data_IF_565118264183
#
_entry.id   IF_565118264183
#
_cell.length_a   1.000
_cell.length_b   1.000
_cell.length_c   1.000
_cell.angle_alpha   90.00
_cell.angle_beta   90.00
_cell.angle_gamma   90.00
#
_symmetry.space_group_name_H-M   'P 1'
#
loop_
_entity.id
_entity.type
_entity.pdbx_description
1 polymer ?
#
# COMPACT_ATOMS: atom_id res chain seq x y z
N UNK A 1 34.06 9.61 3.02
CA UNK A 1 32.86 9.49 1.50
C UNK A 1 33.35 8.94 0.69
N UNK A 2 32.95 7.96 0.16
CA UNK A 2 32.68 7.53 -1.07
C UNK A 2 32.40 8.50 -1.88
N UNK A 3 32.90 9.20 -3.26
CA UNK A 3 32.40 9.72 -4.35
C UNK A 3 30.82 8.91 -4.82
N UNK A 4 29.67 9.86 -4.22
CA UNK A 4 28.54 9.45 -5.48
C UNK A 4 28.89 9.24 -6.43
N UNK A 5 28.96 8.23 -6.82
CA UNK A 5 29.51 7.58 -8.10
C UNK A 5 28.57 8.83 -9.66
N UNK A 6 29.10 9.55 -9.95
CA UNK A 6 28.92 10.29 -10.93
C UNK A 6 27.66 10.15 -12.22
N UNK A 7 26.65 10.56 -11.90
CA UNK A 7 25.66 9.56 -12.73
C UNK A 7 25.99 10.58 -14.39
N UNK A 8 25.91 9.38 -15.26
CA UNK A 8 26.01 9.66 -16.95
C UNK A 8 24.97 9.80 -17.34
N UNK A 9 24.01 10.21 -17.06
CA UNK A 9 22.55 10.39 -17.33
C UNK A 9 22.52 12.32 -18.08
N UNK A 10 22.11 11.62 -19.46
CA UNK A 10 22.39 13.01 -20.35
C UNK A 10 21.75 13.92 -20.26
N UNK A 11 20.38 13.27 -19.67
CA UNK A 11 19.12 14.33 -19.22
C UNK A 11 19.02 14.96 -17.87
N UNK A 12 19.93 14.64 -17.07
CA UNK A 12 20.19 15.34 -15.81
C UNK A 12 19.99 17.15 -15.58
N UNK A 13 20.41 17.80 -16.02
CA UNK A 13 20.16 19.15 -16.21
C UNK A 13 18.53 19.50 -16.86
N UNK A 14 18.00 19.08 -17.80
CA UNK A 14 16.33 19.19 -18.25
C UNK A 14 15.68 18.46 -16.53
N UNK A 15 16.06 16.86 -16.15
CA UNK A 15 15.30 17.12 -14.97
C UNK A 15 15.18 17.63 -13.82
N UNK A 16 16.69 18.65 -13.50
CA UNK A 16 16.69 19.66 -12.29
C UNK A 16 15.84 20.84 -12.66
N UNK A 17 15.94 20.99 -14.06
CA UNK A 17 15.54 22.57 -14.38
C UNK A 17 13.66 21.81 -14.18
N UNK A 18 13.18 20.86 -14.29
CA UNK A 18 11.76 20.18 -14.11
C UNK A 18 11.01 20.69 -12.81
N UNK A 19 12.22 20.03 -12.16
CA UNK A 19 12.12 20.51 -10.93
C UNK A 19 11.99 21.56 -9.75
N UNK A 20 13.27 22.51 -11.06
CA UNK A 20 13.31 23.79 -10.22
C UNK A 20 11.91 24.83 -10.88
N UNK A 21 10.94 24.44 -11.82
CA UNK A 21 10.02 25.33 -12.05
C UNK A 21 9.06 24.64 -11.36
N UNK A 22 8.42 23.71 -10.69
CA UNK A 22 7.98 22.74 -10.02
C UNK A 22 7.54 24.00 -8.58
N UNK A 23 9.29 23.59 -8.29
CA UNK A 23 9.67 24.77 -6.62
C UNK A 23 8.73 26.18 -7.19
N UNK A 24 9.04 26.92 -8.11
CA UNK A 24 9.22 28.00 -8.58
C UNK A 24 7.51 28.52 -8.60
N UNK A 25 6.61 27.37 -8.64
CA UNK A 25 5.55 27.32 -9.19
C UNK A 25 4.36 27.56 -7.66
N UNK A 26 5.11 26.19 -6.95
CA UNK A 26 4.83 26.66 -5.69
C UNK A 26 4.44 27.68 -5.03
N UNK A 27 6.09 28.26 -5.40
CA UNK A 27 5.83 29.55 -4.42
C UNK A 27 4.97 30.71 -5.25
N UNK A 28 4.76 30.84 -6.71
CA UNK A 28 3.58 31.56 -6.85
C UNK A 28 2.62 31.32 -6.39
N UNK A 29 1.91 30.07 -6.65
CA UNK A 29 0.70 29.68 -6.18
C UNK A 29 0.41 29.89 -4.70
N UNK A 30 1.73 29.66 -3.55
CA UNK A 30 1.89 30.22 -1.91
C UNK A 30 1.25 31.42 -1.71
N UNK A 31 2.02 32.19 -2.51
CA UNK A 31 1.64 34.13 -2.69
C UNK A 31 0.40 34.59 -3.22
N UNK A 32 -0.17 33.64 -4.37
CA UNK A 32 -1.03 34.83 -5.15
C UNK A 32 -1.93 33.81 -5.29
N UNK A 33 -2.47 32.46 -4.92
CA UNK A 33 -3.35 31.73 -5.11
C UNK A 33 -4.33 31.75 -4.00
N UNK A 34 -6.03 32.42 -3.95
CA UNK A 34 -6.51 32.59 -2.62
C UNK A 34 -7.01 30.90 -1.80
N UNK A 35 -6.85 30.02 -3.04
CA UNK A 35 -7.22 28.52 -2.40
C UNK A 35 -5.51 27.91 -1.97
N UNK A 36 -4.31 28.33 -2.47
CA UNK A 36 -3.39 27.49 -2.15
C UNK A 36 -2.19 27.98 -1.06
N UNK A 37 -2.85 29.54 -0.68
CA UNK A 37 -2.17 30.36 0.60
C UNK A 37 -3.14 29.52 2.24
N UNK A 38 -4.50 28.84 1.89
CA UNK A 38 -4.93 28.20 2.85
C UNK A 38 -4.85 27.10 3.44
N UNK A 39 -3.90 26.31 2.52
CA UNK A 39 -3.45 24.67 2.75
C UNK A 39 -2.59 24.76 3.86
N UNK A 40 -2.80 23.79 4.34
CA UNK A 40 -2.23 23.40 5.88
C UNK A 40 -1.86 22.03 5.87
N UNK A 41 -1.01 21.37 6.29
CA UNK A 41 -0.48 19.75 6.47
C UNK A 41 -1.89 19.05 6.47
N UNK A 42 -2.87 19.82 7.20
CA UNK A 42 -3.63 18.62 8.05
C UNK A 42 -4.80 18.97 6.75
N UNK A 43 -4.92 20.15 6.05
CA UNK A 43 -5.87 20.14 4.88
C UNK A 43 -5.45 19.19 3.44
N UNK A 44 -3.71 18.74 4.00
CA UNK A 44 -3.76 18.50 2.14
C UNK A 44 -3.61 17.26 2.64
N UNK A 45 -3.32 16.24 3.84
CA UNK A 45 -3.35 14.67 3.98
C UNK A 45 -4.07 14.01 3.69
N UNK A 46 -5.63 14.50 3.44
CA UNK A 46 -6.56 13.25 2.70
C UNK A 46 -6.33 13.21 1.30
N UNK A 47 -5.71 14.24 0.84
CA UNK A 47 -5.74 14.58 -0.90
C UNK A 47 -4.94 13.76 -1.13
N UNK A 48 -3.56 13.54 -0.34
CA UNK A 48 -2.18 13.23 -0.53
C UNK A 48 -2.18 11.07 -0.86
N UNK A 49 -3.26 10.86 0.30
CA UNK A 49 -3.91 9.90 0.60
C UNK A 49 -5.06 9.09 -0.68
N UNK A 50 -5.39 9.84 -1.33
CA UNK A 50 -6.35 9.99 -2.63
C UNK A 50 -5.29 9.50 -3.65
N UNK A 51 -4.55 10.75 -4.18
CA UNK A 51 -3.41 10.43 -5.43
C UNK A 51 -2.40 9.00 -4.87
N UNK A 52 -2.08 8.70 -3.74
CA UNK A 52 -1.40 7.16 -3.46
C UNK A 52 -2.38 5.87 -3.87
N UNK A 53 -3.60 6.12 -3.72
CA UNK A 53 -4.71 5.10 -4.00
C UNK A 53 -4.65 5.18 -5.75
N UNK A 54 -5.17 6.15 -6.14
CA UNK A 54 -5.16 6.76 -7.57
C UNK A 54 -3.94 6.17 -8.26
N UNK A 55 -2.94 6.58 -7.93
CA UNK A 55 -1.43 5.68 -8.56
C UNK A 55 -2.05 3.87 -8.44
N UNK A 56 -2.08 3.55 -7.02
CA UNK A 56 -1.98 2.62 -6.89
C UNK A 56 -3.20 1.90 -7.67
N UNK A 57 -4.13 2.05 -8.35
CA UNK A 57 -5.16 1.58 -9.38
C UNK A 57 -4.42 1.62 -10.92
N UNK A 58 -3.76 3.28 -10.97
CA UNK A 58 -3.27 3.19 -12.51
C UNK A 58 -1.99 1.83 -12.86
N UNK A 59 -1.40 1.41 -11.71
CA UNK A 59 -0.05 0.87 -11.44
C UNK A 59 -1.17 -0.96 -11.96
N UNK A 60 -2.23 -1.14 -11.02
CA UNK A 60 -2.92 -2.41 -11.26
C UNK A 60 -3.27 -2.48 -12.67
N UNK A 61 -3.21 -0.98 -13.56
CA UNK A 61 -4.33 -1.38 -14.71
C UNK A 61 -3.26 -1.71 -15.39
N UNK A 62 -1.72 -1.08 -15.21
CA UNK A 62 -0.68 -1.20 -16.30
C UNK A 62 -0.59 0.29 -17.05
N UNK A 63 -1.42 1.40 -17.00
CA UNK A 63 -1.72 2.61 -17.50
C UNK A 63 -0.63 3.51 -17.01
N UNK A 64 0.86 3.13 -18.37
CA UNK A 64 1.81 4.31 -17.80
C UNK A 64 1.16 5.90 -17.66
N UNK A 65 0.28 6.61 -18.88
CA UNK A 65 -0.07 7.73 -18.75
C UNK A 65 -0.53 8.28 -17.27
N UNK A 66 -1.77 7.27 -17.04
CA UNK A 66 -2.31 8.07 -15.57
C UNK A 66 -0.90 7.85 -14.40
N UNK A 67 -0.37 6.49 -14.45
CA UNK A 67 0.82 6.21 -13.44
C UNK A 67 1.78 7.95 -13.59
N UNK A 68 2.05 8.58 -14.75
CA UNK A 68 2.97 9.69 -15.02
C UNK A 68 2.11 10.46 -14.14
N UNK A 69 1.02 10.84 -13.92
CA UNK A 69 -0.04 11.96 -13.52
C UNK A 69 0.00 11.83 -12.34
N UNK A 70 -0.67 10.62 -11.54
CA UNK A 70 -0.22 10.53 -10.44
C UNK A 70 0.64 10.42 -9.78
N UNK A 71 1.94 10.21 -10.20
CA UNK A 71 3.27 10.65 -9.62
C UNK A 71 3.60 12.15 -9.70
N UNK A 72 2.83 12.90 -10.48
CA UNK A 72 3.04 14.45 -10.63
C UNK A 72 2.25 14.94 -9.72
N UNK A 73 1.53 14.67 -9.19
CA UNK A 73 0.34 15.02 -7.58
C UNK A 73 0.80 14.65 -6.99
N UNK A 74 1.28 13.27 -6.29
CA UNK A 74 1.90 13.62 -5.62
C UNK A 74 3.33 14.05 -5.41
N UNK A 75 4.15 14.24 -6.40
CA UNK A 75 5.10 15.04 -6.21
C UNK A 75 4.91 16.75 -5.92
N UNK A 76 3.61 17.07 -6.63
CA UNK A 76 3.59 18.76 -5.47
C UNK A 76 3.10 18.69 -4.38
N UNK A 77 2.27 17.56 -3.71
CA UNK A 77 2.04 17.79 -2.46
C UNK A 77 2.97 17.25 -1.50
N UNK A 78 4.14 16.68 -2.04
CA UNK A 78 5.60 16.63 -0.98
C UNK A 78 6.33 18.00 -1.36
N UNK A 79 6.22 18.48 -2.20
CA UNK A 79 6.75 19.92 -2.61
C UNK A 79 5.83 20.57 -1.99
N UNK A 80 4.33 20.67 -1.29
CA UNK A 80 3.51 21.88 -0.86
C UNK A 80 3.67 21.34 0.86
N UNK A 81 3.74 20.08 0.70
CA UNK A 81 4.38 20.16 2.54
C UNK A 81 5.74 20.64 3.08
N UNK A 82 6.98 20.71 2.14
CA UNK A 82 7.93 21.17 1.92
C UNK A 82 8.04 22.83 1.84
N UNK A 83 7.35 23.48 1.38
CA UNK A 83 6.73 25.01 1.27
C UNK A 83 6.34 25.34 2.75
N UNK A 84 4.95 24.41 3.27
CA UNK A 84 4.57 24.85 4.42
C UNK A 84 5.75 24.45 5.70
N UNK A 85 6.55 23.81 5.87
CA UNK A 85 7.52 23.35 6.39
C UNK A 85 8.21 24.48 6.11
N UNK A 86 8.95 25.10 5.29
CA UNK A 86 9.81 26.50 5.07
C UNK A 86 9.30 27.25 5.57
N UNK A 87 7.38 27.94 5.34
CA UNK A 87 7.35 29.07 6.00
C UNK A 87 7.32 29.15 7.33
N UNK A 88 6.99 27.81 8.06
CA UNK A 88 7.31 27.25 9.36
C UNK A 88 8.64 27.68 10.04
N UNK A 89 9.68 27.82 9.08
CA UNK A 89 11.10 28.14 9.57
C UNK A 89 11.14 26.30 10.51
N UNK A 90 10.90 25.19 9.43
CA UNK A 90 11.04 23.87 10.59
C UNK A 90 11.87 23.09 9.38
N UNK A 91 11.60 22.64 8.36
CA UNK A 91 12.54 22.15 7.00
C UNK A 91 12.31 23.10 6.18
N UNK A 92 12.52 22.28 4.87
CA UNK A 92 12.69 22.60 3.44
C UNK A 92 12.57 21.87 2.98
N UNK A 93 12.53 21.88 0.91
CA UNK A 93 12.55 20.29 0.36
C UNK A 93 14.14 19.96 0.57
N UNK A 94 14.38 20.72 0.81
CA UNK A 94 16.36 20.46 0.33
C UNK A 94 16.49 19.40 1.87
N UNK A 95 16.29 20.01 2.64
CA UNK A 95 16.05 18.82 4.00
C UNK A 95 15.73 17.55 3.85
N UNK A 96 14.84 17.88 3.17
CA UNK A 96 13.93 16.26 3.02
C UNK A 96 14.74 15.98 1.94
N UNK A 97 14.98 15.75 0.52
CA UNK A 97 16.02 15.55 -0.15
C UNK A 97 17.42 15.15 0.69
N UNK A 98 18.08 15.34 1.23
CA UNK A 98 19.24 15.23 2.12
C UNK A 98 19.04 14.29 3.15
N UNK A 99 18.06 14.32 3.51
CA UNK A 99 17.40 13.25 4.93
C UNK A 99 17.36 11.82 4.60
N UNK A 100 16.51 12.00 2.87
CA UNK A 100 16.39 10.40 2.56
C UNK A 100 17.42 10.20 1.59
N UNK A 101 18.51 10.76 1.32
CA UNK A 101 19.74 10.41 0.80
C UNK A 101 20.92 9.88 1.63
N UNK A 102 20.78 10.49 2.90
CA UNK A 102 21.98 10.08 3.49
C UNK A 102 21.11 8.54 4.18
N UNK A 103 20.04 8.45 4.34
CA UNK A 103 19.33 7.44 4.88
C UNK A 103 19.88 6.56 3.96
N UNK A 104 19.75 6.03 2.34
CA UNK A 104 19.50 5.56 1.56
C UNK A 104 21.20 5.11 2.10
N UNK A 105 22.06 6.08 1.54
CA UNK A 105 23.73 5.91 1.72
C UNK A 105 23.95 5.05 2.69
N UNK A 106 23.31 5.19 4.07
CA UNK A 106 23.82 4.42 5.61
C UNK A 106 22.84 2.95 5.64
N UNK A 107 21.97 2.89 4.42
CA UNK A 107 21.49 1.53 5.24
C UNK A 107 21.68 1.00 3.34
N UNK A 108 23.03 1.22 2.44
CA UNK A 108 23.15 0.35 1.53
C UNK A 108 24.73 0.61 1.89
N UNK A 109 25.25 -0.17 2.80
CA UNK A 109 26.92 -0.30 3.08
C UNK A 109 27.19 -0.82 2.02
N UNK A 110 26.56 -1.83 1.37
CA UNK A 110 27.47 -2.81 0.18
C UNK A 110 27.45 -2.05 -1.12
N UNK A 111 26.71 -1.09 -1.02
CA UNK A 111 27.24 -0.13 -2.06
C UNK A 111 27.98 1.18 -1.83
N UNK A 112 27.88 1.63 -0.90
CA UNK A 112 28.69 3.02 -0.30
C UNK A 112 29.65 3.22 0.54
N UNK A 113 29.51 1.58 1.17
CA UNK A 113 30.59 0.95 2.31
C UNK A 113 31.30 0.48 1.99
N UNK A 114 32.03 -1.02 2.96
CA UNK A 114 32.96 -1.99 2.69
C UNK A 114 31.94 -3.04 2.73
N UNK A 115 31.06 -3.03 2.94
CA UNK A 115 29.74 -4.40 3.43
C UNK A 115 30.01 -4.95 1.80
N UNK A 116 29.81 -6.66 2.11
CA UNK A 116 29.10 -7.36 0.87
C UNK A 116 27.86 -8.01 1.12
N UNK A 117 27.10 -7.63 0.13
CA UNK A 117 25.97 -8.46 0.16
C UNK A 117 25.68 -9.05 -1.14
N UNK A 118 25.53 -10.37 -0.97
CA UNK A 118 25.80 -11.61 -2.47
C UNK A 118 24.00 -11.64 -2.63
N UNK A 119 23.06 -11.38 -2.12
CA UNK A 119 22.17 -11.97 -2.52
C UNK A 119 21.06 -10.94 -2.05
N UNK A 120 19.85 -10.76 -1.96
CA UNK A 120 18.70 -9.75 -1.57
C UNK A 120 17.96 -10.27 -0.40
N UNK A 121 18.35 -11.68 -0.30
CA UNK A 121 17.77 -11.87 1.23
C UNK A 121 19.06 -11.12 2.72
N UNK A 122 20.05 -11.37 2.30
CA UNK A 122 21.01 -11.02 2.53
C UNK A 122 20.68 -9.09 3.11
N UNK A 123 20.23 -8.29 1.70
CA UNK A 123 20.41 -7.06 1.73
C UNK A 123 18.94 -7.09 2.36
N UNK A 124 17.91 -7.02 2.57
CA UNK A 124 16.75 -7.38 3.68
C UNK A 124 17.24 -7.46 5.17
N UNK A 125 17.96 -8.99 5.51
CA UNK A 125 18.26 -8.78 6.79
C UNK A 125 19.19 -7.78 7.38
N UNK A 126 19.97 -7.42 6.03
CA UNK A 126 20.97 -6.23 6.76
C UNK A 126 20.12 -4.74 6.93
N UNK A 127 19.19 -3.98 6.02
CA UNK A 127 18.52 -3.59 6.27
C UNK A 127 17.54 -3.67 7.32
N UNK A 128 16.69 -4.04 7.93
CA UNK A 128 15.77 -4.84 9.49
C UNK A 128 16.91 -4.13 10.10
N UNK A 129 18.10 -4.89 10.44
CA UNK A 129 18.78 -4.36 11.60
C UNK A 129 19.56 -2.86 11.52
N UNK A 130 19.59 -2.62 10.30
CA UNK A 130 20.27 -1.13 10.14
C UNK A 130 19.36 -0.29 11.13
N UNK A 131 17.86 -0.94 10.61
CA UNK A 131 16.50 0.15 11.13
C UNK A 131 16.23 -0.04 12.62
N UNK A 132 16.59 -0.78 12.84
CA UNK A 132 16.96 -1.18 14.75
C UNK A 132 17.69 -0.24 15.58
N UNK A 133 19.29 -0.30 14.95
CA UNK A 133 19.90 0.44 15.17
C UNK A 133 19.66 2.06 15.43
N UNK A 134 19.15 2.44 14.13
CA UNK A 134 19.16 3.77 13.94
C UNK A 134 18.43 4.63 15.02
N UNK A 135 17.00 3.80 15.32
CA UNK A 135 15.63 4.63 16.31
C UNK A 135 16.13 4.32 17.55
N UNK A 136 16.90 3.20 18.27
CA UNK A 136 16.84 3.16 19.57
C UNK A 136 15.94 2.78 19.72
N UNK A 137 15.15 2.21 18.50
CA UNK A 137 13.58 1.45 18.91
C UNK A 137 14.43 -0.40 19.78
N UNK A 138 13.93 -0.36 20.56
CA UNK A 138 13.74 -1.65 21.76
C UNK A 138 12.77 -2.69 21.23
N UNK A 139 11.30 -2.42 20.36
CA UNK A 139 10.38 -3.08 19.66
C UNK A 139 10.89 -3.07 18.96
N UNK A 140 11.33 -4.27 18.14
CA UNK A 140 10.99 -4.28 16.24
C UNK A 140 9.60 -3.96 15.64
N UNK A 141 8.21 -4.26 16.27
CA UNK A 141 6.90 -4.04 16.13
C UNK A 141 6.98 -2.28 16.26
N UNK A 142 7.41 -1.63 17.11
CA UNK A 142 7.40 0.16 17.47
C UNK A 142 7.38 0.97 16.12
N UNK A 143 7.97 0.41 15.20
CA UNK A 143 7.97 1.36 13.83
C UNK A 143 7.10 1.13 12.77
N UNK A 144 6.16 0.32 13.52
CA UNK A 144 4.60 0.03 12.27
C UNK A 144 3.74 0.74 12.44
N UNK A 145 2.80 2.02 11.64
CA UNK A 145 2.48 2.98 11.67
C UNK A 145 0.96 2.36 12.15
N UNK A 146 0.71 3.46 12.60
CA UNK A 146 -0.84 2.88 13.72
C UNK A 146 -1.90 2.95 12.84
N UNK A 147 -1.63 4.08 11.95
CA UNK A 147 -2.74 4.57 11.08
C UNK A 147 -3.09 3.70 9.69
N UNK A 148 -2.32 2.62 9.73
CA UNK A 148 -2.06 1.69 7.98
C UNK A 148 -3.47 1.10 8.24
N UNK A 149 -4.21 0.62 6.94
CA UNK A 149 -4.90 -0.15 7.02
C UNK A 149 -4.99 -1.84 7.18
N UNK A 150 -6.08 -2.09 7.92
CA UNK A 150 -5.52 -3.55 8.53
C UNK A 150 -4.49 -4.65 7.81
N UNK A 151 -4.80 -4.51 6.52
CA UNK A 151 -4.21 -6.08 5.66
C UNK A 151 -2.87 -5.56 5.77
N UNK A 152 -2.61 -4.34 4.89
CA UNK A 152 -1.14 -3.37 4.95
C UNK A 152 -0.50 -3.21 6.22
N UNK A 153 -1.12 -3.23 7.52
CA UNK A 153 -0.87 -3.75 8.68
C UNK A 153 -0.16 -4.86 8.86
N UNK A 154 -1.30 -5.36 8.76
CA UNK A 154 -0.55 -7.29 9.08
C UNK A 154 0.24 -7.61 8.02
N UNK A 155 0.26 -7.36 6.65
CA UNK A 155 1.81 -7.62 5.95
C UNK A 155 2.83 -7.26 6.45
N UNK A 156 2.74 -5.91 7.13
CA UNK A 156 4.17 -5.14 7.77
C UNK A 156 4.58 -5.28 9.12
N UNK A 157 3.54 -6.33 9.58
CA UNK A 157 4.05 -6.60 11.42
C UNK A 157 4.76 -7.88 10.81
N UNK A 158 3.91 -8.65 9.75
CA UNK A 158 4.38 -10.07 9.16
C UNK A 158 6.06 -10.20 8.67
N UNK A 159 6.38 -9.15 8.27
CA UNK A 159 7.45 -8.99 7.32
C UNK A 159 8.58 -8.58 8.87
N UNK A 160 8.31 -8.09 9.75
CA UNK A 160 9.27 -7.22 10.46
C UNK A 160 9.56 -8.38 11.67
N UNK A 161 8.38 -9.59 11.57
CA UNK A 161 8.49 -10.64 12.73
C UNK A 161 9.28 -11.29 12.11
N UNK A 162 9.67 -11.93 10.55
CA UNK A 162 10.24 -12.74 9.78
C UNK A 162 11.38 -12.32 10.09
N UNK A 163 11.37 -10.92 9.13
CA UNK A 163 13.02 -10.54 9.32
C UNK A 163 13.81 -10.74 10.65
N UNK A 164 13.57 -10.54 11.74
CA UNK A 164 13.90 -10.77 13.12
C UNK A 164 14.21 -12.80 13.75
N UNK A 165 13.81 -13.35 12.31
CA UNK A 165 13.69 -14.46 12.76
C UNK A 165 12.24 -15.27 13.39
N UNK A 166 11.72 -14.70 13.37
CA UNK A 166 10.01 -15.11 13.90
C UNK A 166 9.18 -15.72 12.36
N UNK A 167 9.17 -16.58 12.20
CA UNK A 167 8.89 -16.88 11.06
C UNK A 167 8.44 -18.47 10.79
N UNK A 168 7.95 -19.11 9.82
CA UNK A 168 7.45 -20.67 10.13
C UNK A 168 8.04 -20.91 8.68
N UNK A 169 9.07 -21.66 8.66
CA UNK A 169 10.30 -22.69 8.27
C UNK A 169 9.06 -23.08 6.95
N UNK A 170 8.01 -23.23 6.28
CA UNK A 170 7.92 -23.81 5.30
C UNK A 170 6.47 -23.33 5.15
N UNK A 171 5.78 -23.15 3.64
CA UNK A 171 4.34 -22.51 3.88
C UNK A 171 3.20 -23.85 3.92
N UNK A 172 3.23 -25.27 3.91
CA UNK A 172 2.81 -26.06 4.77
C UNK A 172 2.03 -25.72 6.25
N UNK A 173 3.45 -25.54 7.38
CA UNK A 173 2.78 -25.16 8.48
C UNK A 173 1.74 -23.77 8.47
N UNK A 174 2.31 -22.90 8.09
CA UNK A 174 1.21 -22.19 7.37
C UNK A 174 -0.06 -22.08 7.29
N UNK A 175 -0.14 -23.30 6.16
CA UNK A 175 -1.54 -23.54 5.77
C UNK A 175 -2.37 -24.06 6.68
N UNK A 176 -1.67 -25.03 7.87
CA UNK A 176 -1.81 -25.83 8.48
C UNK A 176 -2.57 -25.01 9.79
N UNK A 177 -1.86 -23.91 9.95
CA UNK A 177 -2.46 -22.56 11.06
C UNK A 177 -3.73 -22.06 10.61
N UNK A 178 -3.93 -21.73 9.02
CA UNK A 178 -4.98 -21.54 8.77
C UNK A 178 -6.09 -22.15 8.46
N UNK A 179 -5.86 -23.38 8.50
CA UNK A 179 -6.89 -24.85 8.99
C UNK A 179 -7.26 -24.73 10.30
N UNK A 180 -6.00 -24.35 11.23
CA UNK A 180 -6.99 -24.38 12.94
C UNK A 180 -7.32 -22.88 12.85
N UNK A 181 -7.58 -21.69 12.24
CA UNK A 181 -8.06 -20.95 12.67
C UNK A 181 -9.62 -20.77 12.46
N UNK A 182 -9.85 -21.71 11.22
CA UNK A 182 -10.95 -21.79 10.67
C UNK A 182 -11.79 -22.77 11.26
N UNK A 183 -11.01 -23.87 12.17
CA UNK A 183 -11.96 -24.72 12.93
C UNK A 183 -12.18 -23.54 14.10
N UNK A 184 -11.09 -22.95 14.92
CA UNK A 184 -11.64 -22.70 16.25
C UNK A 184 -12.60 -21.38 15.89
N UNK A 185 -13.10 -20.84 14.59
CA UNK A 185 -13.74 -20.24 14.32
C UNK A 185 -15.23 -20.87 14.17
N UNK A 186 -15.50 -22.25 13.77
CA UNK A 186 -16.18 -23.59 13.64
C UNK A 186 -16.69 -23.50 14.98
N UNK A 187 -15.80 -24.22 15.63
CA UNK A 187 -15.89 -24.37 17.16
C UNK A 187 -16.51 -22.60 18.10
N UNK A 188 -16.56 -21.79 17.52
CA UNK A 188 -17.67 -20.69 18.57
C UNK A 188 -18.59 -20.36 18.06
N UNK A 189 -18.52 -21.00 16.18
CA UNK A 189 -19.85 -20.76 15.81
C UNK A 189 -21.17 -21.43 16.20
N UNK A 190 -20.39 -22.90 16.85
CA UNK A 190 -21.33 -24.22 17.00
C UNK A 190 -22.02 -23.74 18.44
N UNK A 191 -21.33 -22.94 19.43
CA UNK A 191 -21.91 -22.52 20.54
C UNK A 191 -23.67 -22.07 20.40
N UNK A 192 -24.35 -22.35 19.51
CA UNK A 192 -25.73 -21.47 19.08
C UNK A 192 -26.56 -20.79 20.49
N UNK A 193 -26.04 -21.39 21.41
CA UNK A 193 -27.09 -20.33 23.45
C UNK A 193 -26.17 -19.21 23.31
N UNK A 194 -24.66 -18.85 22.85
CA UNK A 194 -24.44 -17.80 23.17
C UNK A 194 -23.55 -17.15 22.10
N UNK A 195 -24.24 -16.64 20.88
CA UNK A 195 -23.85 -15.88 19.79
C UNK A 195 -23.85 -14.38 20.09
N UNK A 196 -24.39 -13.93 20.58
CA UNK A 196 -24.50 -12.51 21.34
C UNK A 196 -23.27 -12.53 22.46
N UNK A 197 -22.90 -13.04 23.33
CA UNK A 197 -22.13 -13.37 24.44
C UNK A 197 -20.67 -13.59 23.93
N UNK A 198 -20.72 -14.97 22.90
CA UNK A 198 -19.37 -15.15 22.07
C UNK A 198 -19.04 -13.85 20.81
N UNK A 199 -19.57 -12.86 20.56
CA UNK A 199 -19.05 -12.15 19.70
C UNK A 199 -18.20 -11.49 19.25
N UNK A 200 -17.68 -11.06 20.44
CA UNK A 200 -16.08 -10.69 20.67
C UNK A 200 -15.20 -11.99 20.41
N UNK A 201 -15.42 -12.79 20.37
CA UNK A 201 -14.55 -14.21 20.48
C UNK A 201 -14.80 -14.66 18.95
N UNK A 202 -15.90 -14.31 18.31
CA UNK A 202 -15.77 -15.17 16.32
C UNK A 202 -15.55 -14.06 15.95
N UNK A 203 -15.35 -12.28 16.19
CA UNK A 203 -14.76 -11.54 15.50
C UNK A 203 -13.10 -11.71 15.76
N UNK A 204 -12.62 -12.07 17.25
CA UNK A 204 -11.39 -12.27 17.21
C UNK A 204 -10.72 -13.47 16.13
N UNK A 205 -11.76 -14.81 16.30
CA UNK A 205 -11.13 -16.12 15.19
C UNK A 205 -11.34 -15.34 13.84
N UNK A 206 -12.23 -14.89 13.45
CA UNK A 206 -12.44 -14.55 11.78
C UNK A 206 -10.96 -13.22 11.48
N UNK A 207 -10.90 -12.58 12.68
CA UNK A 207 -9.61 -11.59 12.45
C UNK A 207 -7.83 -12.93 12.22
N UNK A 208 -7.82 -13.69 13.32
CA UNK A 208 -6.79 -14.91 12.87
C UNK A 208 -7.09 -15.62 11.54
N UNK A 209 -8.37 -15.90 11.15
CA UNK A 209 -8.00 -16.72 9.95
C UNK A 209 -7.63 -15.61 8.97
N UNK A 210 -8.03 -14.48 8.91
CA UNK A 210 -7.21 -13.04 7.91
C UNK A 210 -5.43 -13.01 7.79
N UNK A 211 -5.39 -13.16 9.28
CA UNK A 211 -4.24 -12.68 9.52
C UNK A 211 -3.02 -13.95 9.43
N UNK A 212 -3.62 -15.26 9.01
CA UNK A 212 -2.99 -16.21 9.19
C UNK A 212 -3.36 -16.32 7.33
N UNK A 213 -4.16 -16.18 6.65
CA UNK A 213 -4.40 -15.86 5.08
C UNK A 213 -2.99 -14.91 4.81
N UNK A 214 -3.40 -13.47 5.35
CA UNK A 214 -2.05 -13.15 5.06
C UNK A 214 -0.86 -13.50 5.11
N UNK A 215 -0.16 -14.03 6.38
CA UNK A 215 0.46 -14.61 6.31
C UNK A 215 1.31 -15.97 5.33
N UNK A 216 0.30 -16.51 4.82
CA UNK A 216 -0.22 -17.57 4.28
C UNK A 216 0.77 -17.08 2.49
N UNK A 217 0.02 -15.23 2.14
CA UNK A 217 0.38 -15.00 1.09
C UNK A 217 1.50 -14.88 1.06
N UNK A 218 2.57 -14.57 1.78
CA UNK A 218 3.85 -14.14 1.85
C UNK A 218 4.57 -15.50 1.22
N UNK A 219 4.28 -16.63 1.69
CA UNK A 219 4.52 -17.52 1.35
C UNK A 219 4.67 -18.28 -0.32
N UNK A 220 3.49 -17.65 -0.89
CA UNK A 220 3.18 -17.79 -1.97
C UNK A 220 3.61 -16.83 -2.94
N UNK A 221 4.09 -15.64 -2.34
CA UNK A 221 4.80 -14.55 -3.38
C UNK A 221 3.43 -13.67 -4.11
N UNK A 222 1.78 -13.71 -3.34
CA UNK A 222 1.05 -12.99 -3.68
C UNK A 222 0.97 -11.98 -2.71
N UNK A 223 0.68 -10.64 -3.38
CA UNK A 223 0.46 -9.22 -2.29
C UNK A 223 -1.20 -9.16 -2.17
N UNK A 224 -1.20 -9.63 -0.83
CA UNK A 224 -3.04 -9.92 -0.37
C UNK A 224 -3.98 -9.00 -0.77
N UNK A 225 -3.15 -7.46 -0.35
CA UNK A 225 -3.93 -6.32 -0.80
C UNK A 225 -4.50 -5.92 -2.54
N UNK A 226 -3.59 -6.50 -2.93
CA UNK A 226 -3.40 -6.24 -4.66
C UNK A 226 -4.46 -7.62 -4.84
N UNK A 227 -4.14 -8.52 -4.66
CA UNK A 227 -5.11 -9.92 -4.74
C UNK A 227 -6.87 -9.92 -4.47
N UNK A 228 -7.28 -9.20 -3.24
CA UNK A 228 -8.35 -8.73 -2.61
C UNK A 228 -9.14 -7.24 -3.87
N UNK A 229 -8.10 -6.45 -4.34
CA UNK A 229 -8.44 -5.08 -5.06
C UNK A 229 -8.57 -5.94 -6.62
N UNK A 230 -8.25 -6.72 -7.41
CA UNK A 230 -8.20 -7.63 -7.94
C UNK A 230 -9.38 -8.24 -8.15
N UNK A 231 -9.93 -8.62 -7.02
CA UNK A 231 -11.23 -9.06 -6.58
C UNK A 231 -12.62 -8.54 -6.56
N UNK A 232 -11.98 -7.20 -5.94
CA UNK A 232 -13.17 -6.06 -5.86
C UNK A 232 -14.03 -5.88 -7.54
N UNK A 233 -12.72 -5.39 -8.22
CA UNK A 233 -12.70 -4.92 -9.50
C UNK A 233 -13.30 -5.59 -10.42
N UNK A 234 -13.18 -7.28 -10.08
CA UNK A 234 -13.37 -8.21 -11.15
C UNK A 234 -15.22 -8.50 -10.74
N UNK A 235 -15.42 -8.37 -9.01
CA UNK A 235 -17.19 -8.19 -8.95
C UNK A 235 -18.08 -6.49 -9.24
N UNK A 236 -17.16 -6.03 -9.38
CA UNK A 236 -17.67 -4.41 -9.76
C UNK A 236 -18.04 -4.60 -11.30
N UNK A 237 -17.20 -4.79 -11.87
CA UNK A 237 -17.07 -4.84 -13.76
C UNK A 237 -18.15 -6.31 -14.01
N UNK A 238 -18.75 -7.26 -13.09
CA UNK A 238 -19.41 -8.11 -13.35
C UNK A 238 -20.92 -7.73 -13.44
N UNK A 239 -20.84 -6.86 -11.84
CA UNK A 239 -22.39 -6.39 -11.56
C UNK A 239 -22.95 -5.07 -12.14
N UNK A 240 -21.81 -4.29 -12.90
CA UNK A 240 -21.94 -3.46 -13.47
C UNK A 240 -22.68 -4.00 -15.18
N UNK A 241 -22.25 -4.73 -15.88
CA UNK A 241 -22.98 -5.53 -17.19
C UNK A 241 -24.50 -6.23 -16.44
N UNK A 242 -24.35 -6.56 -15.22
CA UNK A 242 -25.77 -6.76 -14.48
C UNK A 242 -26.62 -6.17 -14.52
N UNK A 243 -25.95 -4.71 -14.24
CA UNK A 243 -26.74 -3.00 -13.74
C UNK A 243 -27.32 -2.91 -15.42
N UNK A 244 -26.78 -3.15 -16.38
CA UNK A 244 -27.04 -2.59 -18.04
C UNK A 244 -27.48 -3.36 -18.83
N UNK A 245 -27.54 -4.73 -18.31
CA UNK A 245 -28.59 -5.86 -18.82
C UNK A 245 -30.27 -5.96 -18.17
N UNK A 246 -30.14 -5.39 -16.93
CA UNK A 246 -31.31 -5.10 -16.69
C UNK A 246 -31.76 -4.21 -16.78
N UNK A 247 -31.24 -2.52 -16.99
CA UNK A 247 -31.66 -1.22 -17.49
C UNK A 247 -31.84 -1.52 -18.80
N UNK A 248 -31.42 -2.36 -19.69
CA UNK A 248 -31.47 -2.60 -21.56
C UNK A 248 -33.18 -3.43 -21.15
N UNK A 249 -33.81 -4.41 -20.53
CA UNK A 249 -34.79 -4.86 -20.44
C UNK A 249 -35.70 -3.17 -19.63
N UNK A 250 -35.52 -2.63 -18.83
CA UNK A 250 -36.62 -1.64 -18.68
C UNK A 250 -36.77 -2.86 -17.69
N UNK A 251 -35.90 -3.15 -16.96
CA UNK A 251 -36.61 -3.36 -14.94
C UNK A 251 -35.15 -2.60 -14.51
N UNK A 252 -35.65 -3.14 -13.31
CA UNK A 252 -34.83 -2.46 -11.93
C UNK A 252 -34.82 -4.39 -11.06
N UNK A 253 -33.49 -4.15 -10.46
CA UNK A 253 -33.35 -5.10 -9.45
C UNK A 253 -34.13 -5.64 -8.63
N UNK A 254 -35.41 -5.17 -8.34
CA UNK A 254 -36.50 -5.28 -7.23
C UNK A 254 -37.65 -6.36 -7.93
N UNK A 255 -37.56 -6.24 -9.09
CA UNK A 255 -38.34 -7.36 -10.42
C UNK A 255 -37.43 -8.19 -11.10
N UNK A 256 -36.21 -8.75 -9.99
CA UNK A 256 -36.02 -9.96 -10.67
C UNK A 256 -35.15 -10.65 -9.70
N UNK A 257 -35.42 -12.02 -9.61
CA UNK A 257 -34.74 -12.88 -9.12
C UNK A 257 -33.26 -13.50 -8.84
N UNK A 258 -32.74 -13.59 -8.10
CA UNK A 258 -31.59 -13.84 -7.74
C UNK A 258 -31.24 -14.81 -8.74
N UNK A 259 -31.90 -15.76 -9.09
CA UNK A 259 -31.36 -16.66 -10.21
C UNK A 259 -31.69 -16.12 -11.87
N UNK A 260 -32.01 -15.00 -11.99
CA UNK A 260 -32.27 -14.13 -13.19
C UNK A 260 -30.88 -13.41 -13.12
N UNK A 261 -30.40 -13.15 -12.05
CA UNK A 261 -29.50 -12.46 -12.07
C UNK A 261 -28.10 -13.02 -12.06
N UNK A 262 -28.16 -14.25 -11.40
CA UNK A 262 -26.81 -15.25 -11.90
C UNK A 262 -26.85 -15.95 -13.41
N UNK A 263 -27.40 -15.65 -13.86
CA UNK A 263 -27.64 -15.88 -15.42
C UNK A 263 -26.88 -14.98 -15.78
N UNK A 264 -27.33 -13.02 -15.47
CA UNK A 264 -25.83 -12.26 -15.98
C UNK A 264 -24.72 -12.85 -16.01
N UNK A 265 -24.48 -12.63 -14.35
CA UNK A 265 -23.71 -13.08 -13.56
C UNK A 265 -22.32 -14.18 -14.53
N UNK A 266 -22.73 -15.35 -14.78
CA UNK A 266 -21.99 -16.15 -15.33
C UNK A 266 -21.95 -15.49 -16.81
N UNK A 267 -22.31 -15.42 -18.05
CA UNK A 267 -22.36 -14.33 -18.66
C UNK A 267 -21.05 -13.37 -18.56
N UNK A 268 -21.38 -12.71 -17.40
CA UNK A 268 -19.87 -11.50 -17.31
C UNK A 268 -18.45 -12.14 -17.03
N UNK A 269 -18.53 -13.76 -16.34
CA UNK A 269 -17.80 -14.07 -16.53
C UNK A 269 -17.05 -15.03 -17.96
N UNK A 270 -17.90 -15.04 -18.71
CA UNK A 270 -17.39 -16.15 -20.13
C UNK A 270 -17.08 -14.91 -20.90
N UNK A 271 -17.36 -13.72 -21.03
CA UNK A 271 -16.96 -12.64 -21.73
C UNK A 271 -15.40 -12.24 -21.21
N UNK A 272 -14.86 -12.78 -19.87
CA UNK A 272 -13.25 -12.26 -19.59
C UNK A 272 -12.78 -13.58 -20.21
N UNK A 273 -12.83 -14.54 -20.95
CA UNK A 273 -12.45 -15.42 -21.72
C UNK A 273 -11.69 -15.41 -23.51
N UNK A 274 -11.74 -14.06 -23.72
CA UNK A 274 -11.48 -13.84 -24.69
C UNK A 274 -11.20 -12.64 -24.96
N UNK A 275 -10.93 -12.16 -24.10
CA UNK A 275 -9.24 -10.82 -24.21
C UNK A 275 -8.04 -11.32 -23.33
#
# INVERSE_FOLDING_TARGET
MKNIIKTTDPQRAEKLQAFDRLLTIMDELRENCPWDKKQTMESLRHLTIEETYELADAILEGDMEEIKKELGDIMLHLVFYSKIGSEKEVFDVADVLNSICDKLIHRHPHIYGNEKAEDEETVKKNWEKLKLKEKGNLSVLGGVPKSLPAVIKAMRIQEKASGVGFDWENKEQVWQKVEEEIDELKEELGKEKQYLENKEKIMDEFGDILFSLINYSRFIEVNPEEALERTNKKFIKRFQFIEEQISKKGKSFGQMSLAEMDKYWNKAKEQKNED
#
